data_IF_524104132496
#
_entry.id   IF_524104132496
#
_cell.length_a   1.000
_cell.length_b   1.000
_cell.length_c   1.000
_cell.angle_alpha   90.00
_cell.angle_beta   90.00
_cell.angle_gamma   90.00
#
_symmetry.space_group_name_H-M   'P 1'
#
loop_
_entity.id
_entity.type
_entity.pdbx_description
1 polymer ?
#
# COMPACT_ATOMS: atom_id res chain seq x y z
N UNK A 1 32.00 -3.73 57.04
CA UNK A 1 31.14 -5.21 56.48
C UNK A 1 30.54 -4.66 55.56
N UNK A 2 30.50 -4.90 54.66
CA UNK A 2 29.11 -5.19 53.52
C UNK A 2 29.17 -6.30 52.31
N UNK A 3 27.85 -6.79 52.92
CA UNK A 3 27.08 -7.55 51.63
C UNK A 3 27.46 -8.78 50.74
N UNK A 4 27.13 -9.79 50.83
CA UNK A 4 27.37 -10.76 50.25
C UNK A 4 25.77 -11.41 49.11
N UNK A 5 26.41 -10.99 48.48
CA UNK A 5 25.32 -11.45 47.51
C UNK A 5 26.25 -11.24 45.25
N UNK A 6 27.18 -12.41 45.11
CA UNK A 6 27.79 -12.80 44.32
C UNK A 6 27.68 -14.34 43.88
N UNK A 7 27.05 -15.15 43.83
CA UNK A 7 27.15 -16.38 43.69
C UNK A 7 25.90 -16.66 42.85
N UNK A 8 25.29 -16.15 41.53
CA UNK A 8 24.61 -16.92 40.47
C UNK A 8 25.20 -16.08 38.84
N UNK A 9 26.28 -15.26 39.04
CA UNK A 9 27.01 -14.80 37.78
C UNK A 9 27.72 -14.92 36.98
N UNK A 10 28.80 -16.00 37.59
CA UNK A 10 29.90 -16.86 37.30
C UNK A 10 29.52 -18.14 36.30
N UNK A 11 28.83 -18.26 36.30
CA UNK A 11 28.35 -19.46 35.50
C UNK A 11 27.49 -19.35 34.39
N UNK A 12 26.86 -18.05 33.72
CA UNK A 12 26.37 -18.16 32.81
C UNK A 12 27.52 -16.88 31.55
N UNK A 13 29.02 -16.63 31.77
CA UNK A 13 29.60 -16.16 31.32
C UNK A 13 30.93 -17.19 30.44
N UNK A 14 30.42 -18.75 30.81
CA UNK A 14 30.87 -19.42 29.88
C UNK A 14 29.96 -20.25 29.35
N UNK A 15 28.89 -19.61 28.81
CA UNK A 15 27.88 -20.36 27.56
C UNK A 15 28.30 -18.96 26.31
N UNK A 16 28.75 -17.85 26.78
CA UNK A 16 28.99 -17.11 26.04
C UNK A 16 29.78 -16.27 25.23
N UNK A 17 30.71 -16.90 25.40
CA UNK A 17 32.37 -16.20 25.03
C UNK A 17 32.86 -17.92 24.90
N UNK A 18 32.52 -18.81 24.34
CA UNK A 18 32.93 -20.30 24.06
C UNK A 18 33.00 -20.74 22.39
N UNK A 19 31.47 -19.95 21.85
CA UNK A 19 31.68 -20.11 20.33
C UNK A 19 32.53 -18.88 19.87
N UNK A 20 33.09 -18.00 20.03
CA UNK A 20 34.10 -17.07 19.66
C UNK A 20 35.13 -17.18 18.87
N UNK A 21 35.63 -18.56 19.18
CA UNK A 21 36.94 -18.80 18.56
C UNK A 21 36.71 -20.03 17.87
N UNK A 22 35.93 -20.63 16.71
CA UNK A 22 36.20 -21.45 15.54
C UNK A 22 36.33 -20.94 14.10
N UNK A 23 37.04 -19.80 14.44
CA UNK A 23 37.14 -19.34 13.03
C UNK A 23 37.87 -20.07 11.83
N UNK A 24 37.47 -20.65 10.74
CA UNK A 24 38.43 -21.28 10.35
C UNK A 24 37.55 -20.52 8.64
N UNK A 25 38.47 -20.21 8.37
CA UNK A 25 38.77 -19.56 6.44
C UNK A 25 37.64 -19.90 5.84
N UNK A 26 36.96 -18.15 5.41
CA UNK A 26 36.63 -17.66 4.03
C UNK A 26 36.98 -16.78 4.23
N UNK A 27 38.31 -15.85 4.11
CA UNK A 27 37.93 -14.32 3.48
C UNK A 27 38.38 -14.70 2.04
N UNK A 28 36.89 -14.90 1.71
CA UNK A 28 36.61 -14.93 0.39
C UNK A 28 36.76 -13.54 0.18
N UNK A 29 38.39 -13.14 -0.33
CA UNK A 29 38.34 -11.76 -1.06
C UNK A 29 36.95 -11.34 -1.78
N UNK A 30 36.24 -10.80 -2.09
CA UNK A 30 35.35 -10.02 -3.26
C UNK A 30 36.00 -8.93 -3.63
N UNK A 31 36.24 -8.35 -4.87
CA UNK A 31 36.90 -7.38 -5.50
C UNK A 31 35.79 -5.79 -4.76
N UNK A 32 36.73 -5.00 -5.09
CA UNK A 32 35.77 -3.56 -4.46
C UNK A 32 34.71 -3.19 -4.87
N UNK A 33 33.46 -3.61 -4.56
CA UNK A 33 32.27 -3.39 -5.20
C UNK A 33 31.13 -4.42 -5.26
N UNK A 34 31.66 -5.65 -4.78
CA UNK A 34 30.87 -6.63 -4.35
C UNK A 34 30.57 -6.96 -2.68
N UNK A 35 29.21 -7.89 -2.92
CA UNK A 35 29.05 -7.87 -1.50
C UNK A 35 29.27 -9.12 -1.20
N UNK A 36 29.52 -9.58 -0.19
CA UNK A 36 30.08 -11.54 0.15
C UNK A 36 28.87 -12.39 0.58
N UNK A 37 28.54 -13.46 0.10
CA UNK A 37 27.28 -13.98 0.80
C UNK A 37 27.91 -14.80 1.92
N UNK A 38 26.55 -15.15 2.42
CA UNK A 38 27.21 -16.54 3.87
C UNK A 38 27.89 -17.61 2.93
N UNK A 39 27.43 -18.22 2.63
CA UNK A 39 28.26 -19.25 1.51
C UNK A 39 29.26 -18.77 0.48
N UNK A 40 29.81 -17.87 0.76
CA UNK A 40 30.72 -17.30 0.09
C UNK A 40 31.32 -16.69 -1.06
N UNK A 41 29.57 -17.06 -2.01
CA UNK A 41 29.52 -16.35 -3.60
C UNK A 41 30.06 -14.61 -3.15
N UNK A 42 30.16 -13.82 -4.31
CA UNK A 42 29.89 -12.54 -4.41
C UNK A 42 28.66 -12.15 -5.26
N UNK A 43 28.69 -11.22 -4.76
CA UNK A 43 27.46 -10.32 -5.92
C UNK A 43 27.15 -8.90 -5.54
N UNK A 44 27.00 -9.00 -6.79
CA UNK A 44 27.13 -7.00 -6.72
C UNK A 44 26.46 -6.47 -5.73
N UNK A 45 27.03 -5.53 -5.11
CA UNK A 45 26.11 -4.51 -3.85
C UNK A 45 24.84 -3.60 -4.63
N UNK A 46 24.57 -4.12 -5.95
CA UNK A 46 22.92 -3.73 -6.15
C UNK A 46 22.28 -4.36 -6.24
N UNK A 47 22.53 -5.94 -5.52
CA UNK A 47 21.49 -6.64 -5.81
C UNK A 47 21.44 -7.33 -4.26
N UNK A 48 21.99 -6.50 -2.95
CA UNK A 48 21.68 -6.43 -1.86
C UNK A 48 19.97 -5.76 -1.18
N UNK A 49 19.79 -6.58 -1.31
CA UNK A 49 18.17 -6.44 -0.19
C UNK A 49 17.29 -5.95 -1.61
N UNK A 50 17.53 -6.54 -2.79
CA UNK A 50 16.93 -6.06 -4.16
C UNK A 50 15.14 -7.32 -4.12
N UNK A 51 14.85 -7.97 -2.83
CA UNK A 51 13.81 -8.87 -3.20
C UNK A 51 13.89 -10.33 -3.73
N UNK A 52 15.32 -10.28 -4.56
CA UNK A 52 15.72 -11.69 -5.00
C UNK A 52 16.65 -12.61 -4.18
N UNK A 53 16.33 -13.64 -3.89
CA UNK A 53 18.04 -14.48 -3.67
C UNK A 53 18.60 -14.79 -4.91
N UNK A 54 19.99 -13.60 -5.25
CA UNK A 54 21.09 -13.70 -5.37
C UNK A 54 21.81 -14.42 -5.11
N UNK A 55 22.52 -14.59 -3.44
CA UNK A 55 23.12 -15.18 -2.92
C UNK A 55 22.59 -16.50 -3.24
N UNK A 56 21.98 -17.27 -3.56
CA UNK A 56 21.30 -18.86 -3.47
C UNK A 56 21.18 -19.19 -1.58
N UNK A 57 21.60 -18.57 -1.12
CA UNK A 57 21.24 -18.71 0.61
C UNK A 57 20.63 -18.08 1.75
N UNK A 58 20.27 -16.61 0.69
CA UNK A 58 19.12 -15.45 1.12
C UNK A 58 19.63 -14.73 1.81
N UNK A 59 21.45 -14.91 2.08
CA UNK A 59 22.44 -13.49 2.71
C UNK A 59 21.95 -12.37 2.51
N UNK A 60 22.06 -11.97 0.98
CA UNK A 60 21.89 -11.16 0.71
C UNK A 60 20.36 -10.00 1.33
N UNK A 61 19.46 -11.16 1.72
CA UNK A 61 17.98 -10.52 2.40
C UNK A 61 17.79 -9.88 3.70
N UNK A 62 18.64 -10.99 4.84
CA UNK A 62 18.73 -11.24 6.06
C UNK A 62 18.82 -9.71 6.67
N UNK A 63 19.57 -8.58 6.41
CA UNK A 63 19.89 -7.89 7.35
C UNK A 63 19.86 -6.30 6.56
N UNK A 64 18.64 -6.13 6.15
CA UNK A 64 18.11 -4.63 5.45
C UNK A 64 17.69 -3.91 6.10
N UNK A 65 17.72 -4.00 7.41
CA UNK A 65 17.44 -2.87 8.56
C UNK A 65 17.58 -1.52 8.37
N UNK A 66 18.89 -1.45 7.66
CA UNK A 66 19.19 0.20 7.63
C UNK A 66 19.61 0.91 6.07
N UNK A 67 19.97 -0.59 5.27
CA UNK A 67 20.12 -0.27 3.69
C UNK A 67 18.87 0.78 3.39
N UNK A 68 18.52 1.54 2.62
CA UNK A 68 17.55 2.02 1.40
C UNK A 68 17.61 0.99 0.24
N UNK A 69 16.94 -0.06 0.53
CA UNK A 69 16.16 -0.66 -0.30
C UNK A 69 15.39 -0.14 -1.06
N UNK A 70 16.58 0.21 -2.53
CA UNK A 70 16.06 1.06 -3.64
C UNK A 70 14.75 0.50 -3.95
N UNK A 71 13.33 0.42 -2.90
CA UNK A 71 12.14 0.97 -3.71
C UNK A 71 12.48 1.87 -4.84
N UNK A 72 11.84 1.42 -5.88
CA UNK A 72 11.97 2.51 -6.61
C UNK A 72 11.47 4.01 -6.08
N UNK A 73 11.99 4.92 -5.80
CA UNK A 73 11.87 5.76 -4.95
C UNK A 73 10.90 7.04 -6.07
N UNK A 74 10.07 6.32 -6.68
CA UNK A 74 8.80 6.70 -7.20
C UNK A 74 8.28 8.37 -6.68
N UNK A 75 9.01 8.70 -5.79
CA UNK A 75 8.51 10.19 -5.38
C UNK A 75 9.03 11.04 -6.70
N UNK A 76 10.03 10.66 -7.67
CA UNK A 76 10.34 12.29 -9.01
C UNK A 76 9.14 11.62 -9.81
N UNK A 77 8.57 10.44 -10.48
CA UNK A 77 7.59 10.02 -11.08
C UNK A 77 6.33 10.46 -10.23
N UNK A 78 5.87 10.34 -9.05
CA UNK A 78 4.60 10.89 -8.48
C UNK A 78 4.43 12.34 -8.31
N UNK A 79 5.94 13.17 -7.89
CA UNK A 79 5.60 14.33 -8.62
C UNK A 79 5.51 14.86 -10.09
N UNK A 80 6.43 14.02 -10.61
CA UNK A 80 5.71 14.45 -12.51
C UNK A 80 4.34 14.15 -12.77
N UNK A 81 3.48 13.55 -12.25
CA UNK A 81 2.66 12.86 -12.47
C UNK A 81 1.51 14.07 -11.73
N UNK A 82 1.80 14.16 -10.40
CA UNK A 82 1.33 15.29 -10.13
C UNK A 82 1.16 17.25 -10.94
N UNK A 83 2.46 17.35 -11.09
CA UNK A 83 2.79 18.15 -11.74
C UNK A 83 1.67 18.06 -13.22
N UNK A 84 1.54 17.08 -14.17
CA UNK A 84 0.97 16.89 -15.34
C UNK A 84 -0.66 16.92 -15.27
N UNK A 85 -0.98 16.31 -13.99
CA UNK A 85 -2.54 16.26 -13.85
C UNK A 85 -2.65 17.83 -13.62
N UNK A 86 -2.20 18.74 -12.31
CA UNK A 86 -2.29 19.92 -12.32
C UNK A 86 -2.33 21.25 -13.56
N UNK A 87 -1.70 20.66 -14.13
CA UNK A 87 -1.59 21.45 -15.70
C UNK A 87 -2.66 21.12 -16.38
N UNK A 88 -2.64 19.98 -16.73
CA UNK A 88 -4.42 19.93 -17.31
C UNK A 88 -5.55 20.48 -17.23
N UNK A 89 -5.71 20.98 -16.16
CA UNK A 89 -7.10 21.63 -15.93
C UNK A 89 -7.36 22.41 -16.61
N UNK A 90 -8.40 22.36 -17.37
CA UNK A 90 -9.08 23.49 -18.26
C UNK A 90 -9.22 24.99 -17.31
N UNK A 91 -9.13 26.14 -18.33
CA UNK A 91 -9.59 27.61 -18.27
C UNK A 91 -10.99 27.63 -18.59
N UNK A 92 -11.32 28.18 -17.42
CA UNK A 92 -12.91 28.52 -17.54
C UNK A 92 -13.63 28.10 -16.02
N UNK A 93 -15.37 27.60 -16.40
CA UNK A 93 -16.70 27.34 -15.40
C UNK A 93 -16.15 26.01 -14.95
N UNK A 94 -16.64 25.78 -13.76
CA UNK A 94 -15.93 25.04 -13.03
C UNK A 94 -16.44 23.21 -13.04
N UNK A 95 -17.49 23.20 -13.84
CA UNK A 95 -18.08 22.19 -14.01
C UNK A 95 -17.84 21.02 -14.87
N UNK A 96 -16.09 21.33 -15.82
CA UNK A 96 -15.47 20.92 -16.76
C UNK A 96 -14.09 20.93 -16.87
N UNK A 97 -13.49 21.27 -15.46
CA UNK A 97 -11.98 22.00 -15.14
C UNK A 97 -11.47 20.47 -15.02
N UNK A 98 -11.87 19.08 -14.59
CA UNK A 98 -11.11 17.88 -14.83
C UNK A 98 -11.26 16.95 -15.44
N UNK A 99 -12.32 17.38 -16.50
CA UNK A 99 -13.05 16.82 -17.52
C UNK A 99 -13.80 15.29 -17.37
N UNK A 100 -14.12 14.40 -18.57
CA UNK A 100 -15.33 13.15 -17.87
C UNK A 100 -14.27 12.00 -17.39
N UNK A 101 -13.25 12.35 -17.04
CA UNK A 101 -12.80 11.46 -16.13
C UNK A 101 -12.02 11.66 -14.82
N UNK A 102 -13.03 12.63 -13.97
CA UNK A 102 -12.67 13.12 -13.03
C UNK A 102 -12.34 12.25 -11.93
N UNK A 103 -12.89 11.11 -11.61
CA UNK A 103 -13.26 10.39 -10.89
C UNK A 103 -11.93 9.57 -10.86
N UNK A 104 -11.77 9.27 -11.99
CA UNK A 104 -9.92 8.95 -11.57
C UNK A 104 -8.84 9.20 -11.91
N UNK A 105 -8.84 10.62 -12.03
CA UNK A 105 -7.98 12.05 -11.77
C UNK A 105 -7.65 12.13 -10.28
N UNK A 106 -8.99 11.90 -9.40
CA UNK A 106 -9.17 12.27 -7.83
C UNK A 106 -8.25 11.06 -7.43
N UNK A 107 -8.28 10.13 -7.74
CA UNK A 107 -7.76 8.88 -7.34
C UNK A 107 -6.12 9.29 -7.72
N UNK A 108 -5.47 9.20 -8.78
CA UNK A 108 -4.56 9.60 -9.71
C UNK A 108 -3.83 10.63 -8.43
N UNK A 109 -4.61 11.76 -8.51
CA UNK A 109 -3.96 12.78 -7.57
C UNK A 109 -3.68 12.37 -6.26
N UNK A 110 -4.48 11.74 -5.82
CA UNK A 110 -4.22 11.60 -4.15
C UNK A 110 -3.39 10.18 -4.15
N UNK A 111 -3.23 9.24 -5.21
CA UNK A 111 -2.12 8.20 -4.89
C UNK A 111 -0.71 8.95 -5.52
N UNK A 112 -0.76 9.67 -6.23
CA UNK A 112 0.82 10.56 -6.54
C UNK A 112 1.27 11.56 -5.05
N UNK A 113 0.25 12.32 -4.36
CA UNK A 113 0.51 13.07 -3.65
C UNK A 113 -0.07 12.90 -2.59
N UNK A 114 0.72 12.30 -1.24
CA UNK A 114 -0.87 12.29 0.13
C UNK A 114 -0.23 13.57 0.92
N UNK A 115 0.44 14.73 0.33
CA UNK A 115 0.52 15.78 1.44
C UNK A 115 -0.62 17.09 0.32
N UNK A 116 -1.06 16.69 -0.78
CA UNK A 116 -1.99 17.53 -0.89
C UNK A 116 -3.13 17.82 -0.76
N UNK A 117 -3.61 16.84 -0.02
CA UNK A 117 -4.90 16.45 0.47
C UNK A 117 -4.51 17.02 2.34
N UNK A 118 -3.48 16.85 2.73
CA UNK A 118 -3.49 17.16 3.87
C UNK A 118 -3.71 18.57 4.63
N UNK A 119 -4.25 18.41 6.20
CA UNK A 119 -4.97 19.45 6.99
C UNK A 119 -3.98 21.06 6.45
N UNK A 120 -4.97 21.55 6.75
CA UNK A 120 -4.01 23.41 6.15
C UNK A 120 -3.26 23.56 4.52
N UNK A 121 -4.03 22.47 3.65
CA UNK A 121 -2.99 22.91 2.34
C UNK A 121 -4.35 23.49 1.38
N UNK A 122 -4.19 25.03 1.53
CA UNK A 122 -5.30 25.95 0.63
C UNK A 122 -5.30 25.24 -0.44
N UNK A 123 -4.37 25.22 -1.82
CA UNK A 123 -4.60 24.13 -2.66
C UNK A 123 -5.25 23.03 -2.73
N UNK A 124 -5.00 22.20 -1.83
CA UNK A 124 -5.60 21.63 -1.44
C UNK A 124 -7.00 21.57 -1.09
N UNK A 125 -7.75 22.14 -0.74
CA UNK A 125 -9.45 22.76 -0.04
C UNK A 125 -9.79 23.15 -1.37
N UNK A 126 -8.98 24.30 -2.25
CA UNK A 126 -9.70 23.90 -3.62
C UNK A 126 -9.75 23.04 -4.66
N UNK A 127 -8.90 22.21 -4.55
CA UNK A 127 -8.87 21.41 -5.43
C UNK A 127 -9.78 20.06 -4.99
N UNK A 128 -10.08 19.73 -3.96
CA UNK A 128 -11.44 19.26 -3.35
C UNK A 128 -12.71 20.18 -3.33
N UNK A 129 -12.67 21.20 -3.46
CA UNK A 129 -13.58 21.69 -4.03
C UNK A 129 -14.50 21.51 -5.56
N UNK A 130 -12.95 21.83 -6.40
CA UNK A 130 -13.46 21.57 -7.75
C UNK A 130 -13.87 20.38 -7.64
N UNK A 131 -13.17 19.25 -7.20
CA UNK A 131 -13.21 17.55 -7.63
C UNK A 131 -14.77 17.39 -7.38
N UNK A 132 -15.44 18.07 -6.20
CA UNK A 132 -16.95 17.68 -5.70
C UNK A 132 -17.71 18.27 -6.66
N UNK A 133 -17.55 19.34 -6.72
CA UNK A 133 -18.71 20.05 -7.56
C UNK A 133 -18.92 19.11 -9.18
N UNK A 134 -17.94 18.80 -9.71
CA UNK A 134 -17.71 18.06 -11.25
C UNK A 134 -18.12 16.63 -10.68
N UNK A 135 -17.36 15.51 -9.64
CA UNK A 135 -18.43 14.57 -9.41
C UNK A 135 -20.05 14.39 -9.24
N UNK A 136 -19.96 15.35 -7.99
CA UNK A 136 -21.84 15.85 -7.85
C UNK A 136 -22.60 15.64 -9.45
N UNK A 137 -22.18 17.03 -10.26
CA UNK A 137 -22.63 17.03 -11.64
C UNK A 137 -22.71 15.95 -12.63
N UNK A 138 -21.50 14.98 -12.35
CA UNK A 138 -21.25 13.76 -13.25
C UNK A 138 -22.46 12.18 -12.77
N UNK A 139 -22.47 11.92 -11.31
CA UNK A 139 -23.28 10.99 -11.12
C UNK A 139 -24.66 11.36 -11.19
N UNK A 140 -25.44 12.45 -11.48
CA UNK A 140 -27.02 13.11 -12.00
C UNK A 140 -26.54 12.73 -13.35
N UNK A 141 -25.94 12.93 -13.97
CA UNK A 141 -26.15 12.34 -15.39
C UNK A 141 -26.06 10.75 -15.78
N UNK A 142 -25.16 10.15 -15.23
CA UNK A 142 -24.82 9.00 -15.43
C UNK A 142 -24.71 8.09 -14.29
N UNK A 143 -25.81 7.43 -13.79
CA UNK A 143 -26.27 6.45 -12.73
C UNK A 143 -25.85 5.19 -12.91
N UNK A 144 -25.62 4.71 -13.97
CA UNK A 144 -24.73 3.01 -13.93
C UNK A 144 -23.23 2.70 -14.36
N UNK A 145 -22.88 2.35 -13.61
CA UNK A 145 -21.42 2.08 -13.64
C UNK A 145 -21.28 0.54 -13.65
N UNK A 146 -19.59 0.58 -13.81
CA UNK A 146 -19.49 -1.33 -13.75
C UNK A 146 -19.24 -1.26 -12.21
N UNK A 147 -18.94 -2.35 -11.49
CA UNK A 147 -18.17 -2.56 -9.98
C UNK A 147 -17.43 -1.86 -9.95
N UNK A 148 -16.39 -1.55 -10.70
CA UNK A 148 -14.64 -1.18 -10.55
C UNK A 148 -14.88 0.25 -10.95
N UNK A 149 -15.80 1.06 -11.91
CA UNK A 149 -16.22 2.20 -11.47
C UNK A 149 -16.57 2.87 -10.35
N UNK A 150 -17.49 1.96 -9.97
CA UNK A 150 -18.61 2.35 -8.79
C UNK A 150 -17.32 2.63 -7.60
N UNK A 151 -16.54 1.65 -7.81
CA UNK A 151 -15.48 1.44 -6.38
C UNK A 151 -14.47 2.79 -6.43
N UNK A 152 -14.13 3.29 -7.98
CA UNK A 152 -13.46 4.42 -8.18
C UNK A 152 -13.97 5.49 -7.96
N UNK A 153 -15.16 5.56 -8.00
CA UNK A 153 -16.20 6.96 -7.86
C UNK A 153 -15.91 7.02 -5.62
N UNK A 154 -16.27 5.75 -5.49
CA UNK A 154 -16.78 5.70 -4.12
C UNK A 154 -15.39 6.15 -3.52
N UNK A 155 -14.12 5.77 -3.68
CA UNK A 155 -12.92 6.21 -3.77
C UNK A 155 -12.62 7.85 -4.00
N UNK A 156 -12.78 8.29 -4.86
CA UNK A 156 -12.95 9.91 -5.37
C UNK A 156 -13.94 10.75 -4.47
N UNK A 157 -14.92 10.06 -4.24
CA UNK A 157 -15.73 10.80 -2.86
C UNK A 157 -14.84 11.22 -1.72
N UNK A 158 -14.68 9.79 -1.26
CA UNK A 158 -13.79 10.44 0.24
C UNK A 158 -12.33 11.11 0.41
N UNK A 159 -11.80 11.01 -1.02
CA UNK A 159 -10.53 12.33 -1.26
C UNK A 159 -11.34 13.66 -1.35
N UNK A 160 -12.59 13.58 -2.13
CA UNK A 160 -13.35 14.92 -2.01
C UNK A 160 -13.78 15.47 -0.56
N UNK A 161 -13.58 14.89 0.32
CA UNK A 161 -14.12 14.10 1.55
C UNK A 161 -15.40 14.41 1.50
N UNK A 162 -16.36 13.84 0.79
CA UNK A 162 -17.55 13.21 0.56
C UNK A 162 -17.94 12.01 0.95
N UNK A 163 -18.76 12.27 2.01
CA UNK A 163 -19.76 10.64 2.47
C UNK A 163 -20.26 10.29 1.23
N UNK A 164 -19.81 8.85 0.77
CA UNK A 164 -20.55 8.07 -0.21
C UNK A 164 -21.77 7.55 0.09
N UNK A 165 -22.02 7.35 1.33
CA UNK A 165 -23.85 6.70 1.74
C UNK A 165 -24.64 7.73 1.57
N UNK A 166 -24.22 8.58 1.93
CA UNK A 166 -25.16 10.02 2.06
C UNK A 166 -25.36 10.89 0.69
N UNK A 167 -25.56 9.93 -0.37
CA UNK A 167 -25.42 10.92 -1.67
C UNK A 167 -26.95 10.86 -2.60
N UNK A 168 -27.94 11.99 -1.96
CA UNK A 168 -28.83 12.40 -2.61
C UNK A 168 -29.87 11.46 -2.00
N UNK A 169 -30.03 10.57 -1.24
CA UNK A 169 -30.57 9.35 -1.17
C UNK A 169 -30.48 8.20 -1.91
N UNK A 170 -29.07 8.04 -2.29
CA UNK A 170 -28.36 7.00 -3.23
C UNK A 170 -27.42 6.44 -2.12
N UNK A 171 -26.93 5.05 -1.54
CA UNK A 171 -26.34 4.71 -0.90
C UNK A 171 -25.32 3.83 -1.41
N UNK A 172 -24.23 4.32 -2.17
CA UNK A 172 -23.29 4.07 -2.93
C UNK A 172 -22.80 2.65 -2.92
N UNK A 173 -22.34 2.84 -1.41
CA UNK A 173 -21.67 1.76 -0.65
C UNK A 173 -22.15 0.65 -0.89
N UNK A 174 -23.74 0.49 -0.21
CA UNK A 174 -24.48 -0.42 -0.15
C UNK A 174 -24.77 -1.15 -1.74
N UNK A 175 -24.92 -0.10 -2.72
CA UNK A 175 -24.63 -0.64 -4.06
C UNK A 175 -23.00 -1.32 -4.79
N UNK A 176 -22.22 -1.08 -4.22
CA UNK A 176 -21.16 -1.81 -4.47
C UNK A 176 -21.51 -3.06 -3.72
N UNK A 177 -21.67 -2.94 -2.52
CA UNK A 177 -21.17 -4.27 -1.52
C UNK A 177 -21.96 -5.36 -2.24
N UNK A 178 -23.63 -5.06 -2.43
CA UNK A 178 -24.50 -5.59 -3.08
C UNK A 178 -23.72 -6.30 -4.38
N UNK A 179 -22.99 -5.98 -5.42
CA UNK A 179 -22.41 -6.08 -6.62
C UNK A 179 -21.13 -7.09 -5.93
N UNK A 180 -20.63 -6.72 -5.13
CA UNK A 180 -19.41 -7.85 -4.43
C UNK A 180 -20.57 -8.63 -4.31
N UNK A 181 -21.27 -9.05 -3.33
CA UNK A 181 -21.49 -10.47 -3.09
C UNK A 181 -22.59 -10.75 -4.20
N UNK A 182 -23.26 -10.53 -4.85
CA UNK A 182 -23.85 -10.88 -6.18
C UNK A 182 -23.02 -11.76 -7.13
N UNK A 183 -21.44 -11.23 -7.59
CA UNK A 183 -20.31 -11.36 -8.42
C UNK A 183 -19.71 -12.49 -7.95
N UNK A 184 -20.02 -12.59 -6.18
CA UNK A 184 -18.55 -13.44 -5.63
C UNK A 184 -17.82 -12.93 -6.09
N UNK A 185 -16.80 -11.85 -6.82
CA UNK A 185 -15.90 -10.99 -7.35
C UNK A 185 -14.84 -10.51 -5.72
N UNK A 186 -14.63 -11.49 -4.78
CA UNK A 186 -13.47 -11.05 -3.97
C UNK A 186 -12.26 -11.19 -4.28
N UNK A 187 -11.87 -11.65 -5.91
CA UNK A 187 -10.50 -11.73 -6.49
C UNK A 187 -10.40 -10.16 -6.43
N UNK A 188 -11.23 -9.32 -7.03
CA UNK A 188 -10.57 -7.67 -6.95
C UNK A 188 -10.26 -7.04 -5.73
N UNK A 189 -9.04 -6.91 -5.01
CA UNK A 189 -9.06 -6.16 -3.70
C UNK A 189 -9.35 -5.04 -3.82
N UNK A 190 -9.42 -3.95 -4.89
CA UNK A 190 -9.74 -2.69 -5.09
C UNK A 190 -10.96 -2.68 -4.85
N UNK A 191 -12.06 -3.64 -5.45
CA UNK A 191 -13.77 -3.57 -4.74
C UNK A 191 -13.80 -3.88 -3.82
N UNK A 192 -12.69 -4.14 -2.54
CA UNK A 192 -13.30 -4.80 -0.97
C UNK A 192 -12.31 -3.29 -0.39
N UNK A 193 -10.96 -3.00 -0.73
CA UNK A 193 -10.47 -1.44 -0.31
C UNK A 193 -11.14 -0.75 -0.31
N UNK A 194 -11.98 0.00 -1.53
CA UNK A 194 -12.81 1.40 -1.60
C UNK A 194 -14.15 0.82 -0.55
N UNK A 195 -14.70 -0.48 -0.29
CA UNK A 195 -15.76 -0.48 0.68
C UNK A 195 -15.22 -0.15 2.13
N UNK A 196 -14.28 -0.93 2.04
CA UNK A 196 -13.42 -0.85 3.62
C UNK A 196 -12.91 0.93 3.93
N UNK A 197 -12.87 1.40 2.95
CA UNK A 197 -12.31 3.16 3.24
C UNK A 197 -13.59 3.64 3.33
N UNK A 198 -14.84 3.24 2.64
CA UNK A 198 -16.18 3.99 3.23
C UNK A 198 -16.68 3.37 4.56
N UNK A 199 -16.27 2.96 5.66
CA UNK A 199 -16.88 2.67 6.36
C UNK A 199 -17.71 1.23 6.34
N UNK A 200 -17.62 0.03 5.09
CA UNK A 200 -18.11 -0.52 5.41
C UNK A 200 -18.68 -2.10 6.37
N UNK A 201 -19.48 -2.35 6.85
CA UNK A 201 -18.87 -3.69 7.90
C UNK A 201 -18.75 -5.11 7.47
N UNK A 202 -17.62 -4.81 7.46
CA UNK A 202 -16.99 -6.01 6.86
C UNK A 202 -17.09 -7.68 7.48
N UNK A 203 -17.07 -8.38 7.50
CA UNK A 203 -17.68 -9.82 7.89
C UNK A 203 -16.83 -10.54 8.61
N UNK A 204 -16.42 -11.57 9.00
CA UNK A 204 -15.49 -12.47 9.19
C UNK A 204 -15.64 -13.49 7.87
N UNK A 205 -16.27 -13.49 6.91
CA UNK A 205 -16.89 -14.40 5.95
C UNK A 205 -16.34 -13.58 4.86
N UNK A 206 -16.07 -12.48 5.23
CA UNK A 206 -15.67 -11.70 3.83
C UNK A 206 -14.14 -11.43 4.30
N UNK A 207 -13.37 -11.82 5.20
CA UNK A 207 -12.08 -12.26 5.41
C UNK A 207 -11.46 -13.34 4.63
N UNK A 208 -12.38 -14.53 4.96
CA UNK A 208 -12.43 -15.41 4.75
C UNK A 208 -12.09 -15.93 2.74
N UNK A 209 -13.07 -15.27 2.25
CA UNK A 209 -12.98 -15.04 0.89
C UNK A 209 -11.93 -14.19 -0.01
N UNK A 210 -11.49 -13.52 0.93
CA UNK A 210 -9.96 -12.10 0.24
C UNK A 210 -9.03 -13.26 0.41
N UNK A 211 -8.71 -13.61 1.67
CA UNK A 211 -8.07 -14.53 1.38
C UNK A 211 -7.94 -15.58 0.93
N UNK A 212 -8.97 -16.64 0.71
CA UNK A 212 -9.45 -17.52 -0.16
C UNK A 212 -8.88 -17.32 -1.90
N UNK A 213 -9.41 -15.73 -2.06
CA UNK A 213 -8.94 -15.29 -3.01
C UNK A 213 -7.82 -15.33 -3.70
N UNK A 214 -6.92 -14.88 -2.73
CA UNK A 214 -5.72 -14.75 -2.35
C UNK A 214 -4.96 -15.59 -3.03
N UNK A 215 -4.94 -16.91 -1.78
CA UNK A 215 -4.51 -18.04 -2.09
C UNK A 215 -4.67 -18.67 -2.95
N UNK A 216 -5.29 -18.70 -3.78
CA UNK A 216 -6.04 -19.55 -5.19
C UNK A 216 -5.57 -19.08 -6.21
N UNK A 217 -5.16 -17.47 -6.31
CA UNK A 217 -4.77 -17.31 -7.79
C UNK A 217 -3.04 -17.40 -7.65
N UNK A 218 -2.74 -18.31 -8.51
CA UNK A 218 -0.85 -17.84 -8.80
C UNK A 218 -0.95 -16.81 -9.33
N UNK A 219 -0.24 -16.07 -8.91
CA UNK A 219 0.31 -14.13 -8.94
C UNK A 219 0.10 -13.87 -10.31
N UNK A 220 -1.14 -14.01 -11.31
CA UNK A 220 -1.13 -12.93 -12.37
C UNK A 220 -1.03 -11.58 -12.00
N UNK A 221 -1.84 -10.76 -11.09
CA UNK A 221 -2.03 -9.44 -11.06
C UNK A 221 -1.41 -8.94 -9.50
N UNK A 222 -0.48 -9.87 -8.98
CA UNK A 222 -0.16 -9.65 -7.43
C UNK A 222 1.36 -9.53 -7.49
N UNK A 223 2.02 -9.01 -8.56
CA UNK A 223 3.57 -9.04 -8.08
C UNK A 223 4.04 -7.80 -7.86
N UNK A 224 4.34 -8.14 -6.53
CA UNK A 224 5.62 -7.61 -5.80
C UNK A 224 5.18 -7.05 -4.22
N UNK A 225 5.99 -6.60 -3.81
CA UNK A 225 5.44 -5.93 -2.23
C UNK A 225 4.40 -4.88 -1.85
N UNK A 226 3.88 -4.72 -3.17
CA UNK A 226 2.32 -3.74 -2.71
C UNK A 226 1.06 -4.54 -2.92
N UNK A 227 1.34 -6.26 -2.88
CA UNK A 227 0.33 -6.79 -2.97
C UNK A 227 0.11 -7.32 -1.45
N UNK A 228 1.46 -7.84 -0.45
CA UNK A 228 1.26 -7.98 0.78
C UNK A 228 0.52 -6.54 1.34
N UNK A 229 1.18 -5.34 1.10
CA UNK A 229 0.20 -4.16 1.76
C UNK A 229 -1.03 -3.98 0.90
N UNK A 230 -1.70 -4.35 -0.17
CA UNK A 230 -2.95 -4.41 -0.10
C UNK A 230 -3.59 -4.93 0.78
N UNK A 231 -3.13 -6.79 0.69
CA UNK A 231 -3.76 -7.33 1.58
C UNK A 231 -3.53 -6.96 3.03
N UNK A 232 -2.30 -6.58 3.81
CA UNK A 232 -2.55 -6.21 4.74
C UNK A 232 -3.11 -5.07 5.13
N UNK A 233 -3.98 -4.17 4.47
CA UNK A 233 -5.00 -2.91 4.52
C UNK A 233 -5.87 -3.75 4.82
N UNK A 234 -5.99 -4.30 3.84
CA UNK A 234 -7.73 -5.31 3.67
C UNK A 234 -8.04 -5.97 5.28
N UNK A 235 -6.85 -7.14 5.13
CA UNK A 235 -6.74 -7.82 6.49
C UNK A 235 -7.22 -7.22 7.83
N UNK A 236 -6.51 -5.92 8.09
CA UNK A 236 -6.54 -4.29 8.89
C UNK A 236 -7.90 -3.94 9.06
N UNK A 237 -8.05 -3.41 8.05
CA UNK A 237 -9.38 -2.89 7.73
C UNK A 237 -10.54 -3.94 8.19
N UNK A 238 -10.88 -5.67 7.60
CA UNK A 238 -11.93 -6.04 8.07
C UNK A 238 -11.35 -6.48 9.95
N UNK A 239 -10.17 -6.98 9.92
CA UNK A 239 -10.26 -7.48 11.13
C UNK A 239 -10.56 -6.22 12.15
N UNK A 240 -10.26 -5.02 11.85
CA UNK A 240 -10.20 -3.88 12.84
C UNK A 240 -11.90 -2.87 12.77
N UNK A 241 -12.53 -3.36 12.10
CA UNK A 241 -13.75 -2.96 11.53
C UNK A 241 -14.75 -4.17 11.62
N UNK A 242 -14.54 -5.04 12.14
CA UNK A 242 -15.89 -6.05 12.91
C UNK A 242 -16.02 -5.86 14.38
N UNK A 243 -16.78 -5.05 14.70
CA UNK A 243 -17.78 -4.63 15.56
C UNK A 243 -18.88 -5.30 15.72
#
# INVERSE_FOLDING_TARGET
MMSRSVSMKVFFIYLVVGTFLHYSEALHRCNLGLFPCLNGMCISLNWLCDGSDDCGDNSDEINCENSAAKTTDNTAAKTQLKSWILRRKKPGSGTDRWGSQVHRIAVALHLADESTFGPGNSTGEEIRYELTIQLLQRLSKERKMSSQELALYIHALLVACMDPRDFYGDDLVRELRRKVEASGNYTNPFLILALCNAGDAMTARDVERVTAAYDSQHRPFWTGKQSLKIHLTITLCVRYKII
#
